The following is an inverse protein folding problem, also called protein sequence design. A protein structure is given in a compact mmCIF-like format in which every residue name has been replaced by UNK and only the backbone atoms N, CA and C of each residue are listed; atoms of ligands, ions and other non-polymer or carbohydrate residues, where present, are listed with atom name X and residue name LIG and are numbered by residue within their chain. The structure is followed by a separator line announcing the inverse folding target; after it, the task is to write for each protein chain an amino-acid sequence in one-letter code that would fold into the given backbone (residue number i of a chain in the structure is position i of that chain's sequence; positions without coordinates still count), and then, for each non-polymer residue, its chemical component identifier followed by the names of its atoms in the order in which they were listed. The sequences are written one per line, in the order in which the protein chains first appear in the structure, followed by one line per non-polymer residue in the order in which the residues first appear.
data_IF_840279560561
#
_entry.id   IF_840279560561
#
_cell.length_a   1.000
_cell.length_b   1.000
_cell.length_c   1.000
_cell.angle_alpha   90.00
_cell.angle_beta   90.00
_cell.angle_gamma   90.00
#
_symmetry.space_group_name_H-M   'P 1'
#
loop_
_entity.id
_entity.type
_entity.pdbx_description
1 polymer ?
#
# COMPACT_ATOMS: atom_id res chain seq x y z
N UNK A 1 -8.25 -1.60 9.26
CA UNK A 1 -7.83 -1.91 7.61
C UNK A 1 -7.69 -0.58 7.12
N UNK A 2 -7.02 -0.24 6.15
CA UNK A 2 -7.13 1.19 5.51
C UNK A 2 -8.13 1.08 4.60
N UNK A 3 -9.19 2.52 4.75
CA UNK A 3 -10.52 2.39 3.61
C UNK A 3 -9.76 2.85 2.67
N UNK A 4 -10.38 2.16 1.59
CA UNK A 4 -10.03 1.80 0.04
C UNK A 4 -11.00 3.02 -0.63
N UNK A 5 -12.06 3.00 -0.28
CA UNK A 5 -13.48 3.11 -0.81
C UNK A 5 -14.34 4.10 0.36
N UNK A 6 -14.29 4.75 -0.20
CA UNK A 6 -15.49 6.34 1.02
C UNK A 6 -16.93 6.37 0.22
N UNK A 7 -17.91 7.08 0.81
CA UNK A 7 -18.70 7.91 0.68
C UNK A 7 -17.77 9.32 0.73
N UNK A 8 -18.05 10.29 -0.48
CA UNK A 8 -17.41 11.56 -0.13
C UNK A 8 -18.03 12.50 -0.67
N UNK A 9 -18.20 14.15 -0.05
CA UNK A 9 -18.66 14.74 -1.23
C UNK A 9 -18.48 16.09 -1.90
N UNK A 10 -18.95 15.68 -2.81
CA UNK A 10 -18.33 17.03 -3.99
C UNK A 10 -17.92 17.92 -3.60
N UNK A 11 -16.78 18.90 -3.32
CA UNK A 11 -16.72 20.28 -2.88
C UNK A 11 -16.39 20.75 -4.21
N UNK A 12 -15.61 20.61 -5.18
CA UNK A 12 -15.99 21.84 -6.47
C UNK A 12 -16.03 20.73 -7.45
N UNK A 13 -16.29 21.69 -8.63
CA UNK A 13 -16.22 21.13 -10.03
C UNK A 13 -15.74 22.09 -11.18
N UNK A 14 -14.83 21.72 -11.88
CA UNK A 14 -14.66 22.42 -12.67
C UNK A 14 -13.80 21.94 -13.84
N UNK A 15 -13.82 23.29 -15.06
CA UNK A 15 -13.67 22.60 -16.78
C UNK A 15 -12.30 22.63 -16.69
N UNK A 16 -11.83 21.91 -17.42
CA UNK A 16 -10.32 21.64 -18.03
C UNK A 16 -10.08 22.57 -18.90
N UNK A 17 -8.95 23.17 -19.38
CA UNK A 17 -9.07 24.26 -20.88
C UNK A 17 -8.89 23.38 -21.80
N UNK A 18 -9.88 23.61 -23.19
CA UNK A 18 -9.57 22.70 -23.96
C UNK A 18 -10.14 21.31 -24.22
N UNK A 19 -11.22 20.77 -23.00
CA UNK A 19 -11.69 19.36 -22.89
C UNK A 19 -12.96 20.00 -23.14
N UNK A 20 -13.49 19.12 -23.67
CA UNK A 20 -15.46 19.47 -24.19
C UNK A 20 -15.83 18.11 -23.69
N UNK A 21 -15.10 16.78 -23.30
CA UNK A 21 -16.10 16.01 -22.57
C UNK A 21 -15.80 15.07 -21.58
N UNK A 22 -14.78 16.11 -20.55
CA UNK A 22 -14.68 15.62 -19.37
C UNK A 22 -14.20 17.11 -18.68
N UNK A 23 -14.51 16.83 -17.39
CA UNK A 23 -13.70 18.02 -16.30
C UNK A 23 -13.33 17.48 -15.13
N UNK A 24 -12.48 18.58 -14.21
CA UNK A 24 -12.45 17.64 -12.76
C UNK A 24 -13.62 18.06 -11.65
N UNK A 25 -13.43 16.80 -10.69
CA UNK A 25 -14.39 17.66 -9.42
C UNK A 25 -13.44 17.25 -8.25
N UNK A 26 -13.15 18.02 -7.51
CA UNK A 26 -12.49 17.88 -5.83
C UNK A 26 -13.68 17.49 -5.02
N UNK A 27 -12.97 16.42 -4.48
CA UNK A 27 -13.11 15.98 -3.11
C UNK A 27 -12.28 15.45 -2.02
N UNK A 28 -12.44 15.57 -0.72
CA UNK A 28 -11.68 16.38 0.38
C UNK A 28 -10.25 16.87 -0.40
N UNK A 29 -8.98 16.62 -0.18
CA UNK A 29 -7.89 17.52 -1.23
C UNK A 29 -7.49 16.43 -2.54
N UNK A 30 -8.42 15.84 -2.96
CA UNK A 30 -8.16 14.54 -4.03
C UNK A 30 -8.75 15.63 -5.39
N UNK A 31 -8.58 15.40 -6.61
CA UNK A 31 -8.84 16.03 -7.55
C UNK A 31 -8.82 14.59 -8.73
N UNK A 32 -10.04 14.42 -9.35
CA UNK A 32 -10.67 13.42 -9.91
C UNK A 32 -11.37 13.83 -11.14
N UNK A 33 -10.96 13.28 -12.30
CA UNK A 33 -11.20 13.44 -14.08
C UNK A 33 -12.39 12.91 -13.58
N UNK A 34 -13.55 13.27 -13.79
CA UNK A 34 -14.93 13.02 -14.56
C UNK A 34 -15.18 13.60 -16.12
N UNK A 35 -16.61 12.94 -16.43
CA UNK A 35 -16.98 13.14 -17.48
C UNK A 35 -17.87 14.43 -17.68
N UNK A 36 -17.77 15.13 -18.26
CA UNK A 36 -18.67 16.53 -18.25
C UNK A 36 -20.07 15.97 -17.98
N UNK A 37 -20.95 17.08 -16.51
CA UNK A 37 -21.78 17.16 -16.12
C UNK A 37 -22.34 15.68 -15.27
N UNK A 38 -21.32 14.91 -14.99
CA UNK A 38 -21.10 13.64 -14.44
C UNK A 38 -22.06 13.78 -12.94
N UNK A 39 -21.03 14.45 -12.76
CA UNK A 39 -21.06 15.32 -10.89
C UNK A 39 -21.37 16.27 -10.69
N UNK A 40 -22.26 17.03 -9.37
CA UNK A 40 -22.00 18.40 -9.40
C UNK A 40 -21.72 18.68 -8.04
N UNK A 41 -21.34 19.77 -7.60
CA UNK A 41 -21.13 20.31 -6.26
C UNK A 41 -22.15 20.07 -4.90
N UNK A 42 -22.02 19.07 -4.36
CA UNK A 42 -22.65 18.68 -2.78
C UNK A 42 -23.53 17.27 -3.33
N UNK A 43 -22.80 16.94 -4.40
CA UNK A 43 -23.65 15.17 -4.17
C UNK A 43 -22.28 14.24 -3.81
N UNK A 44 -23.02 13.52 -3.10
CA UNK A 44 -22.45 12.59 -2.44
C UNK A 44 -22.21 11.04 -3.64
N UNK A 45 -20.46 10.49 -3.18
CA UNK A 45 -20.15 9.82 -4.50
C UNK A 45 -19.29 8.56 -3.85
N UNK A 46 -19.43 7.57 -4.21
CA UNK A 46 -18.49 6.69 -3.93
C UNK A 46 -16.78 6.61 -4.75
N UNK A 47 -15.69 7.35 -3.18
CA UNK A 47 -14.86 7.66 -4.09
C UNK A 47 -13.69 6.52 -3.86
N UNK A 48 -13.26 6.01 -4.92
CA UNK A 48 -12.13 4.77 -4.41
C UNK A 48 -10.81 5.35 -4.94
N UNK A 49 -9.67 4.65 -3.68
CA UNK A 49 -8.47 5.67 -4.05
C UNK A 49 -7.42 4.48 -5.30
N UNK A 50 -6.67 5.51 -5.57
CA UNK A 50 -5.10 4.21 -6.32
C UNK A 50 -4.90 3.19 -5.21
N UNK A 51 -4.24 2.05 -5.77
CA UNK A 51 -4.35 1.02 -5.69
C UNK A 51 -4.69 -0.01 -4.81
N UNK A 52 -5.62 0.57 -5.45
CA UNK A 52 -7.09 -0.52 -5.19
C UNK A 52 -7.73 -1.31 -6.15
N UNK A 53 -7.58 -2.66 -5.51
CA UNK A 53 -8.03 -3.61 -6.37
C UNK A 53 -10.18 -3.68 -6.53
N UNK A 54 -10.48 -3.61 -7.53
CA UNK A 54 -12.10 -3.69 -7.77
C UNK A 54 -12.35 -5.24 -7.99
N UNK A 55 -13.89 -5.61 -7.38
CA UNK A 55 -13.58 -7.24 -7.62
C UNK A 55 -14.31 -7.36 -9.00
N UNK A 56 -14.14 -7.95 -9.72
CA UNK A 56 -14.35 -8.74 -11.10
C UNK A 56 -15.66 -8.63 -11.26
N UNK A 57 -16.20 -9.51 -10.28
CA UNK A 57 -17.72 -9.66 -9.98
C UNK A 57 -18.34 -10.90 -10.74
N UNK A 58 -17.27 -11.52 -11.55
CA UNK A 58 -17.73 -12.98 -11.67
C UNK A 58 -17.58 -13.92 -10.65
N UNK A 59 -18.50 -15.00 -10.52
CA UNK A 59 -17.93 -15.91 -9.55
C UNK A 59 -16.96 -16.76 -9.89
N UNK A 60 -16.94 -17.28 -8.98
CA UNK A 60 -15.74 -18.06 -8.72
C UNK A 60 -15.62 -19.23 -9.86
N UNK A 61 -16.57 -19.70 -10.18
CA UNK A 61 -16.56 -20.83 -11.47
C UNK A 61 -16.42 -20.35 -13.06
N UNK A 62 -17.15 -18.74 -12.99
CA UNK A 62 -16.56 -18.28 -14.48
C UNK A 62 -15.27 -17.40 -14.21
N UNK A 63 -14.50 -16.80 -13.22
CA UNK A 63 -13.31 -16.52 -13.07
C UNK A 63 -12.18 -17.55 -13.37
N UNK A 64 -12.83 -18.81 -13.01
CA UNK A 64 -11.85 -20.03 -13.40
C UNK A 64 -11.88 -20.05 -14.99
N UNK A 65 -13.12 -19.82 -15.26
CA UNK A 65 -13.31 -20.56 -16.82
C UNK A 65 -12.88 -19.40 -17.91
N UNK A 66 -12.71 -17.90 -17.17
CA UNK A 66 -12.60 -16.71 -18.26
C UNK A 66 -10.64 -17.16 -17.96
N UNK A 67 -10.21 -16.98 -17.06
CA UNK A 67 -8.79 -17.54 -16.89
C UNK A 67 -8.07 -19.00 -17.99
N UNK A 68 -9.20 -19.81 -17.63
CA UNK A 68 -8.68 -20.79 -18.83
C UNK A 68 -8.61 -20.45 -20.16
N UNK A 69 -9.74 -19.97 -21.17
CA UNK A 69 -9.87 -19.25 -22.39
C UNK A 69 -8.91 -18.26 -22.72
N UNK A 70 -8.61 -17.48 -21.20
CA UNK A 70 -7.36 -16.50 -21.93
C UNK A 70 -5.99 -17.08 -22.24
N UNK A 71 -5.84 -18.32 -20.97
CA UNK A 71 -4.43 -18.84 -21.16
C UNK A 71 -4.54 -19.75 -22.72
N UNK A 72 -5.46 -20.67 -22.83
CA UNK A 72 -5.63 -20.82 -24.03
C UNK A 72 -5.52 -19.94 -25.21
N UNK A 73 -5.82 -18.86 -25.52
CA UNK A 73 -5.95 -17.52 -26.38
C UNK A 73 -4.94 -17.29 -26.55
N UNK A 74 -3.23 -17.31 -25.41
CA UNK A 74 -2.12 -16.52 -25.89
C UNK A 74 -1.57 -17.66 -26.70
N UNK A 75 -2.08 -19.10 -26.97
CA UNK A 75 -1.34 -20.14 -27.91
C UNK A 75 -2.20 -19.99 -29.20
N UNK A 76 -2.97 -19.37 -29.13
CA UNK A 76 -4.17 -19.62 -30.13
C UNK A 76 -3.66 -18.85 -31.23
N UNK A 77 -4.61 -19.34 -32.64
CA UNK A 77 -4.81 -18.55 -33.68
C UNK A 77 -5.26 -19.07 -34.68
N UNK A 78 -6.31 -17.90 -35.45
CA UNK A 78 -6.87 -18.46 -36.34
C UNK A 78 -8.82 -18.02 -35.57
N UNK A 79 -9.31 -18.83 -35.76
CA UNK A 79 -10.45 -19.36 -36.03
C UNK A 79 -10.33 -20.41 -34.06
N UNK A 80 -10.06 -20.56 -33.50
CA UNK A 80 -9.91 -21.24 -32.53
C UNK A 80 -9.48 -19.75 -31.78
N UNK A 81 -8.56 -19.07 -31.98
CA UNK A 81 -8.87 -17.30 -31.22
C UNK A 81 -10.02 -16.71 -31.06
N UNK A 82 -10.57 -16.77 -32.19
CA UNK A 82 -11.49 -15.91 -32.28
C UNK A 82 -12.76 -16.91 -31.50
N UNK A 83 -13.24 -18.28 -31.42
CA UNK A 83 -13.69 -18.88 -30.19
C UNK A 83 -13.61 -18.89 -28.50
N UNK A 84 -12.02 -18.39 -28.35
CA UNK A 84 -11.82 -18.40 -27.40
C UNK A 84 -12.32 -16.56 -27.14
N UNK A 85 -12.00 -15.98 -27.54
CA UNK A 85 -12.16 -14.53 -27.60
C UNK A 85 -13.73 -14.60 -26.94
N UNK A 86 -14.80 -15.27 -28.03
CA UNK A 86 -16.28 -15.27 -27.89
C UNK A 86 -17.08 -16.06 -26.73
N UNK A 87 -16.16 -16.46 -26.07
CA UNK A 87 -16.13 -17.59 -24.55
C UNK A 87 -15.69 -16.57 -23.75
N UNK A 88 -14.87 -15.99 -23.56
CA UNK A 88 -14.41 -15.10 -23.02
C UNK A 88 -15.60 -13.41 -22.71
N UNK A 89 -15.73 -13.08 -23.52
CA UNK A 89 -16.88 -12.21 -23.91
C UNK A 89 -18.31 -12.86 -23.60
N UNK A 90 -18.83 -14.12 -23.77
CA UNK A 90 -19.93 -14.60 -23.28
C UNK A 90 -19.58 -14.61 -21.53
N UNK A 91 -18.89 -15.22 -21.17
CA UNK A 91 -18.49 -15.06 -19.28
C UNK A 91 -18.54 -14.02 -18.81
N UNK A 92 -17.81 -12.67 -19.64
CA UNK A 92 -18.02 -11.29 -18.79
C UNK A 92 -19.50 -10.61 -19.15
N UNK A 93 -19.85 -11.43 -20.29
CA UNK A 93 -21.08 -10.58 -20.32
C UNK A 93 -22.40 -11.10 -19.40
N UNK A 94 -21.98 -11.90 -18.49
CA UNK A 94 -22.77 -12.47 -17.40
C UNK A 94 -22.26 -11.87 -15.87
N UNK A 95 -21.28 -10.92 -15.87
CA UNK A 95 -20.87 -9.91 -14.85
C UNK A 95 -21.95 -9.06 -14.38
N UNK A 96 -21.80 -8.91 -13.47
CA UNK A 96 -23.52 -8.30 -12.87
C UNK A 96 -22.84 -6.92 -12.50
N UNK A 97 -21.47 -6.39 -12.75
CA UNK A 97 -21.02 -5.15 -11.98
C UNK A 97 -20.48 -4.68 -13.83
N UNK A 98 -21.10 -4.38 -14.35
CA UNK A 98 -21.30 -3.37 -16.05
C UNK A 98 -20.21 -2.28 -15.64
N UNK A 99 -20.85 -1.44 -14.81
CA UNK A 99 -20.22 0.07 -13.75
C UNK A 99 -18.65 -0.53 -14.00
N UNK A 100 -18.31 -1.54 -13.59
CA UNK A 100 -16.54 -1.65 -13.68
C UNK A 100 -15.83 -2.36 -14.76
N UNK A 101 -16.11 -2.82 -15.72
CA UNK A 101 -16.21 -3.37 -16.98
C UNK A 101 -14.61 -2.88 -17.49
N UNK A 102 -14.73 -1.68 -17.98
CA UNK A 102 -13.96 -0.52 -18.43
C UNK A 102 -13.03 -0.39 -17.83
N UNK A 103 -12.46 -1.09 -16.48
CA UNK A 103 -10.90 -1.49 -15.65
C UNK A 103 -10.82 -3.10 -15.92
N UNK A 104 -11.22 -3.74 -16.96
CA UNK A 104 -10.83 -5.06 -16.76
C UNK A 104 -9.49 -5.06 -17.97
N UNK A 105 -9.49 -4.00 -18.70
CA UNK A 105 -8.08 -4.10 -19.56
C UNK A 105 -6.82 -3.54 -18.63
N UNK A 106 -7.41 -3.32 -17.24
CA UNK A 106 -6.41 -2.39 -16.31
C UNK A 106 -6.15 -3.53 -14.99
N UNK A 107 -6.71 -4.66 -15.53
CA UNK A 107 -6.69 -5.83 -14.46
C UNK A 107 -7.25 -5.53 -12.98
N UNK A 108 -8.48 -4.84 -13.57
CA UNK A 108 -9.44 -4.59 -12.00
C UNK A 108 -8.96 -3.27 -11.00
N UNK A 109 -7.06 -2.71 -11.13
CA UNK A 109 -6.68 -1.99 -10.87
C UNK A 109 -6.99 -0.46 -11.10
N UNK A 110 -6.95 0.26 -9.85
CA UNK A 110 -7.16 1.36 -9.80
C UNK A 110 -6.31 1.86 -9.97
N UNK A 111 -5.29 3.38 -11.22
CA UNK A 111 -4.20 3.49 -10.60
C UNK A 111 -4.28 5.09 -11.29
N UNK A 112 -3.12 6.10 -10.34
CA UNK A 112 -2.85 7.11 -11.18
C UNK A 112 -3.19 7.72 -12.75
N UNK A 113 -3.66 8.47 -12.77
CA UNK A 113 -4.04 8.85 -14.55
C UNK A 113 -3.61 10.16 -14.94
N UNK A 114 -2.80 10.41 -15.95
CA UNK A 114 -2.18 11.21 -16.35
C UNK A 114 -2.91 11.76 -17.88
N UNK A 115 -4.06 12.85 -17.49
CA UNK A 115 -4.42 12.97 -19.06
C UNK A 115 -3.25 13.95 -19.51
N UNK A 116 -2.66 13.19 -20.25
CA UNK A 116 -1.45 14.32 -21.04
C UNK A 116 -1.92 15.44 -21.65
N UNK A 117 -2.79 15.02 -22.62
CA UNK A 117 -3.15 16.10 -23.67
C UNK A 117 -3.85 17.52 -23.02
N UNK A 118 -4.00 17.51 -21.64
CA UNK A 118 -4.72 18.52 -20.85
C UNK A 118 -3.35 18.55 -19.41
N UNK A 119 -2.46 18.10 -19.46
CA UNK A 119 -1.67 18.35 -18.30
C UNK A 119 -2.02 18.24 -17.02
N UNK A 120 -2.99 17.30 -16.92
CA UNK A 120 -3.70 17.16 -15.43
C UNK A 120 -3.69 15.18 -14.57
N UNK A 121 -3.80 15.70 -13.36
CA UNK A 121 -3.93 13.85 -13.21
C UNK A 121 -4.75 13.92 -12.53
N UNK A 122 -5.50 12.54 -12.19
CA UNK A 122 -6.38 11.99 -11.50
C UNK A 122 -5.92 11.30 -10.39
N UNK A 123 -6.36 11.03 -9.30
CA UNK A 123 -5.65 10.16 -8.35
C UNK A 123 -6.99 9.47 -7.32
N UNK A 124 -7.76 8.63 -8.13
CA UNK A 124 -8.46 7.56 -7.93
C UNK A 124 -9.61 7.69 -8.53
N UNK A 125 -10.86 7.29 -8.51
CA UNK A 125 -11.95 7.03 -9.31
C UNK A 125 -13.13 7.30 -8.37
N UNK A 126 -14.47 7.93 -9.38
CA UNK A 126 -15.73 8.42 -8.62
C UNK A 126 -16.67 7.76 -9.53
N UNK A 127 -17.60 7.27 -8.68
CA UNK A 127 -18.74 6.26 -9.11
C UNK A 127 -20.04 7.11 -8.38
N UNK A 128 -20.97 6.96 -9.06
CA UNK A 128 -22.43 7.19 -8.44
C UNK A 128 -22.38 6.32 -7.32
N UNK A 129 -23.94 6.90 -6.28
CA UNK A 129 -24.53 6.30 -5.05
C UNK A 129 -24.86 4.91 -5.33
N UNK A 130 -25.20 4.49 -6.71
CA UNK A 130 -25.92 3.27 -7.44
C UNK A 130 -25.49 2.20 -7.64
N UNK A 131 -23.82 2.36 -7.49
CA UNK A 131 -23.08 1.43 -7.39
C UNK A 131 -23.49 0.35 -5.79
N UNK A 132 -23.90 0.95 -5.07
CA UNK A 132 -24.00 0.57 -3.50
C UNK A 132 -25.24 -0.59 -3.67
N UNK A 133 -25.90 -0.42 -4.81
CA UNK A 133 -27.02 -1.23 -4.61
C UNK A 133 -26.80 -2.55 -5.62
N UNK A 134 -25.84 -2.46 -6.84
CA UNK A 134 -25.80 -3.59 -7.22
C UNK A 134 -24.45 -4.52 -6.59
N UNK A 135 -23.91 -3.84 -6.33
CA UNK A 135 -22.18 -4.49 -5.86
C UNK A 135 -22.60 -5.01 -4.79
N UNK A 136 -22.81 -5.08 -3.81
CA UNK A 136 -23.19 -5.32 -2.54
C UNK A 136 -24.12 -6.90 -2.50
N UNK A 137 -25.13 -6.37 -2.98
CA UNK A 137 -26.23 -7.44 -3.72
C UNK A 137 -25.57 -8.79 -4.45
N UNK A 138 -25.04 -8.50 -5.09
CA UNK A 138 -23.83 -9.55 -6.04
C UNK A 138 -23.03 -10.38 -5.62
N UNK A 139 -22.09 -9.57 -4.05
CA UNK A 139 -21.32 -9.87 -3.13
C UNK A 139 -22.40 -10.66 -1.96
N UNK A 140 -23.68 -10.81 -1.82
CA UNK A 140 -24.27 -11.03 -0.84
C UNK A 140 -24.25 -10.36 0.46
N UNK A 141 -24.12 -8.96 0.63
CA UNK A 141 -24.05 -8.13 1.21
C UNK A 141 -25.27 -7.07 1.51
N UNK A 142 -25.28 -6.83 2.92
CA UNK A 142 -26.49 -5.95 3.17
C UNK A 142 -25.97 -4.35 2.95
N UNK A 143 -27.05 -3.78 2.57
CA UNK A 143 -26.59 -2.26 2.93
C UNK A 143 -26.80 -1.34 3.65
N UNK A 144 -25.86 -0.72 4.47
CA UNK A 144 -25.72 0.21 5.74
C UNK A 144 -26.73 1.18 5.65
N UNK A 145 -27.46 1.11 6.74
CA UNK A 145 -28.97 1.97 7.01
C UNK A 145 -28.80 3.50 6.75
N UNK A 146 -27.76 3.94 6.75
CA UNK A 146 -27.57 5.31 6.97
C UNK A 146 -25.96 5.41 5.77
N UNK A 147 -26.18 6.28 4.46
CA UNK A 147 -25.03 6.80 3.75
C UNK A 147 -24.99 7.83 3.98
N UNK A 148 -23.85 8.42 4.78
CA UNK A 148 -23.35 9.30 4.94
C UNK A 148 -21.57 9.63 4.71
N UNK A 149 -21.45 10.96 4.28
CA UNK A 149 -19.76 11.37 3.84
C UNK A 149 -19.22 10.71 4.82
N UNK A 150 -18.20 9.81 4.70
CA UNK A 150 -16.90 9.56 5.68
C UNK A 150 -16.67 8.21 5.79
N UNK A 151 -18.43 7.49 4.98
CA UNK A 151 -18.96 5.85 5.46
C UNK A 151 -17.40 5.29 4.61
N UNK A 152 -16.63 4.14 5.20
CA UNK A 152 -16.12 3.42 4.80
C UNK A 152 -16.74 2.24 3.84
N UNK A 153 -16.84 1.84 2.75
CA UNK A 153 -17.47 0.80 2.03
C UNK A 153 -16.74 -0.05 1.52
N UNK A 154 -14.83 -0.02 1.74
CA UNK A 154 -14.15 -1.07 1.46
C UNK A 154 -14.37 -2.49 1.51
N UNK A 155 -14.98 -2.76 2.37
CA UNK A 155 -15.60 -4.06 2.12
C UNK A 155 -16.63 -4.20 1.94
N UNK A 156 -17.91 -3.53 1.55
CA UNK A 156 -19.13 -3.42 1.09
C UNK A 156 -18.46 -4.19 -0.24
N UNK A 157 -18.09 -3.10 -0.69
CA UNK A 157 -17.85 -3.42 -2.44
C UNK A 157 -16.77 -4.49 -2.57
N UNK A 158 -15.94 -5.07 -1.76
CA UNK A 158 -15.38 -6.07 -1.70
C UNK A 158 -13.65 -5.62 -2.66
N UNK A 159 -12.99 -4.90 -1.93
CA UNK A 159 -12.39 -3.57 -2.81
C UNK A 159 -11.14 -4.22 -1.80
N UNK A 160 -10.05 -4.66 -2.17
CA UNK A 160 -8.77 -4.81 -2.04
C UNK A 160 -7.85 -4.16 -2.32
N UNK A 161 -7.04 -4.06 -1.31
CA UNK A 161 -5.49 -3.44 -1.48
C UNK A 161 -4.36 -3.95 -2.80
N UNK A 162 -4.02 -3.41 -3.56
CA UNK A 162 -3.08 -3.72 -4.18
C UNK A 162 -1.56 -4.42 -3.08
N UNK A 163 -1.60 -5.57 -3.00
CA UNK A 163 -0.25 -6.02 -1.84
C UNK A 163 0.62 -6.88 -3.10
N UNK A 164 1.62 -5.95 -3.14
CA UNK A 164 2.91 -6.64 -3.74
C UNK A 164 3.61 -7.49 -2.80
N UNK A 165 3.67 -7.18 -1.44
CA UNK A 165 4.63 -7.90 -0.42
C UNK A 165 4.35 -9.44 -0.60
N UNK A 166 3.04 -10.07 -1.15
CA UNK A 166 2.64 -11.12 -0.84
C UNK A 166 2.49 -12.00 -1.88
N UNK A 167 3.52 -11.72 -3.00
CA UNK A 167 3.98 -12.49 -4.57
C UNK A 167 5.40 -12.33 -3.90
N UNK A 168 5.93 -11.53 -3.10
CA UNK A 168 7.40 -11.53 -3.10
C UNK A 168 8.16 -12.73 -2.08
N UNK A 169 6.86 -12.51 -0.99
CA UNK A 169 7.44 -13.80 0.12
C UNK A 169 7.06 -15.19 -0.47
N UNK A 170 6.30 -15.37 -1.42
CA UNK A 170 6.27 -16.82 -2.14
C UNK A 170 7.01 -17.18 -3.20
N UNK A 171 7.71 -16.44 -3.52
CA UNK A 171 9.14 -16.16 -4.70
C UNK A 171 10.28 -16.68 -3.72
N UNK A 172 10.43 -15.84 -2.53
CA UNK A 172 11.30 -16.55 -1.81
C UNK A 172 11.35 -17.88 -1.52
N UNK A 173 10.41 -18.17 -0.70
CA UNK A 173 9.87 -19.89 -0.62
C UNK A 173 9.94 -20.53 -1.79
N UNK A 174 9.50 -20.60 -2.93
CA UNK A 174 9.52 -21.34 -3.98
C UNK A 174 10.79 -21.80 -4.72
N UNK A 175 11.85 -21.03 -4.46
CA UNK A 175 13.11 -21.56 -5.00
C UNK A 175 13.63 -22.57 -4.76
N UNK A 176 13.00 -23.05 -3.28
CA UNK A 176 13.78 -24.62 -2.60
C UNK A 176 12.77 -25.43 -2.94
N UNK A 177 11.49 -25.75 -3.54
CA UNK A 177 11.01 -27.10 -3.82
C UNK A 177 10.31 -26.57 -5.32
N UNK A 178 11.12 -28.15 -6.23
CA UNK A 178 10.18 -28.24 -7.17
C UNK A 178 8.67 -28.47 -7.28
N UNK A 179 8.53 -27.16 -7.56
CA UNK A 179 6.90 -27.21 -7.33
C UNK A 179 6.13 -27.87 -8.98
N UNK A 180 5.07 -28.67 -8.26
CA UNK A 180 4.21 -29.61 -9.24
C UNK A 180 3.66 -29.09 -10.63
N UNK A 181 3.75 -29.18 -11.63
CA UNK A 181 3.27 -28.49 -12.27
C UNK A 181 1.54 -28.27 -12.58
N UNK A 182 1.09 -28.89 -11.20
CA UNK A 182 -0.68 -28.50 -10.59
C UNK A 182 -0.89 -27.33 -9.67
N UNK A 183 0.47 -26.83 -8.92
CA UNK A 183 0.89 -26.22 -8.25
C UNK A 183 1.23 -24.73 -8.99
N UNK A 184 1.78 -24.71 -10.08
CA UNK A 184 2.19 -24.04 -11.12
C UNK A 184 1.10 -23.06 -11.83
N UNK A 185 0.02 -24.24 -11.86
CA UNK A 185 -1.14 -24.08 -12.14
C UNK A 185 -2.21 -23.86 -11.66
N UNK A 186 -2.18 -23.96 -10.56
CA UNK A 186 -3.18 -22.97 -9.46
C UNK A 186 -2.38 -22.06 -9.44
N UNK A 187 -1.33 -21.75 -8.74
CA UNK A 187 -1.09 -20.10 -8.29
C UNK A 187 -0.88 -19.16 -8.91
N UNK A 188 -0.95 -19.66 -10.86
CA UNK A 188 -1.38 -18.91 -11.88
C UNK A 188 -2.67 -18.44 -11.92
N UNK A 189 -3.57 -18.95 -11.32
CA UNK A 189 -5.32 -19.32 -11.12
C UNK A 189 -5.40 -18.15 -10.02
N UNK A 190 -5.00 -18.88 -8.82
CA UNK A 190 -5.80 -18.30 -7.68
C UNK A 190 -4.83 -17.28 -6.84
N UNK A 191 -3.45 -17.41 -6.97
CA UNK A 191 -2.59 -16.34 -6.18
C UNK A 191 -3.27 -14.48 -5.66
N UNK A 192 -4.00 -14.15 -7.00
CA UNK A 192 -5.01 -12.80 -6.61
C UNK A 192 -5.37 -13.29 -5.42
N UNK A 193 -6.20 -13.92 -4.93
CA UNK A 193 -7.30 -14.33 -3.81
C UNK A 193 -6.47 -14.38 -2.39
N UNK A 194 -7.16 -13.75 -1.61
CA UNK A 194 -6.66 -13.60 -0.02
C UNK A 194 -6.66 -15.30 0.16
N UNK A 195 -8.38 -15.83 0.33
CA UNK A 195 -8.31 -17.26 0.74
C UNK A 195 -7.53 -18.40 0.15
N UNK A 196 -7.00 -18.44 -1.04
CA UNK A 196 -6.01 -18.97 -1.63
C UNK A 196 -4.63 -18.74 -1.07
N UNK A 197 -4.49 -17.72 -0.96
CA UNK A 197 -3.14 -17.49 -0.16
C UNK A 197 -2.95 -18.32 1.20
N UNK A 198 -4.17 -18.12 1.69
CA UNK A 198 -4.36 -18.31 3.23
C UNK A 198 -4.10 -19.99 3.06
N UNK A 199 -4.89 -20.72 2.46
CA UNK A 199 -5.23 -22.55 1.89
C UNK A 199 -3.65 -22.98 1.56
N UNK A 200 -3.16 -22.01 0.89
CA UNK A 200 -1.97 -22.41 0.47
C UNK A 200 -0.72 -22.62 1.66
N UNK A 201 -0.57 -21.02 2.68
CA UNK A 201 0.18 -21.33 3.63
C UNK A 201 -0.38 -22.91 4.58
N UNK A 202 -1.41 -23.00 4.61
CA UNK A 202 -1.67 -24.15 5.32
C UNK A 202 -1.12 -25.23 4.61
N UNK A 203 -1.50 -25.29 3.82
CA UNK A 203 -1.13 -26.96 3.12
C UNK A 203 0.57 -26.79 2.82
N UNK A 204 1.63 -25.93 2.92
CA UNK A 204 2.65 -25.72 3.25
C UNK A 204 3.60 -25.96 4.87
N UNK A 205 2.67 -26.18 5.42
CA UNK A 205 2.71 -26.00 6.66
C UNK A 205 3.61 -24.73 7.10
N UNK A 206 3.75 -23.90 6.25
CA UNK A 206 3.98 -22.40 6.78
C UNK A 206 3.32 -22.15 8.00
N UNK A 207 3.51 -22.59 9.26
CA UNK A 207 3.35 -22.21 11.21
C UNK A 207 3.40 -20.59 10.89
N UNK A 208 2.47 -19.81 10.41
CA UNK A 208 2.64 -18.26 10.57
C UNK A 208 2.46 -18.12 12.86
N UNK A 209 3.95 -17.50 13.17
CA UNK A 209 4.10 -18.32 14.35
C UNK A 209 3.75 -16.54 14.57
N UNK A 210 2.94 -16.09 14.79
CA UNK A 210 2.94 -15.13 15.98
C UNK A 210 1.96 -13.96 15.46
N UNK A 211 0.74 -13.64 16.01
CA UNK A 211 -0.20 -12.61 15.60
C UNK A 211 0.95 -11.02 16.14
N UNK A 212 0.70 -10.13 15.88
CA UNK A 212 0.75 -9.15 16.28
C UNK A 212 0.26 -9.18 17.45
N UNK A 213 1.18 -8.42 18.71
CA UNK A 213 0.84 -8.23 20.02
C UNK A 213 0.58 -6.46 20.27
N UNK A 214 -0.21 -6.50 21.27
CA UNK A 214 -0.41 -5.24 21.50
C UNK A 214 0.63 -4.33 22.16
N UNK A 215 1.74 -4.86 22.36
CA UNK A 215 3.11 -3.99 22.71
C UNK A 215 3.84 -3.58 21.77
N UNK A 216 3.78 -3.86 20.57
CA UNK A 216 4.15 -4.05 19.19
C UNK A 216 3.58 -2.57 19.06
N UNK A 217 4.16 -1.76 18.05
CA UNK A 217 3.93 -0.47 17.15
C UNK A 217 2.87 -0.50 16.40
N UNK A 218 2.31 0.24 16.41
CA UNK A 218 0.15 0.09 15.59
C UNK A 218 0.86 -0.15 14.33
N UNK A 219 -0.48 -1.32 13.87
CA UNK A 219 -0.33 -1.38 12.29
C UNK A 219 -1.20 -0.20 11.47
N UNK A 220 -0.46 0.94 11.51
CA UNK A 220 -1.23 2.16 10.68
C UNK A 220 -0.09 2.12 9.54
N UNK A 221 -1.34 2.33 8.34
CA UNK A 221 -0.10 2.97 7.53
C UNK A 221 -0.37 4.21 7.45
N UNK A 222 0.70 4.86 7.05
CA UNK A 222 0.75 6.34 7.38
C UNK A 222 -0.81 6.67 6.06
N UNK A 223 -1.34 7.95 6.67
CA UNK A 223 -2.82 7.98 5.52
C UNK A 223 -1.47 9.31 4.74
N UNK A 224 -2.71 9.47 3.06
CA UNK A 224 -2.66 9.77 2.19
C UNK A 224 -2.87 11.70 3.13
N UNK A 225 -1.95 12.42 2.56
CA UNK A 225 -1.88 13.85 3.01
C UNK A 225 -3.68 14.25 2.43
N UNK A 226 -3.62 14.10 1.46
CA UNK A 226 -5.02 14.67 0.88
C UNK A 226 -6.47 14.05 1.31
N UNK A 227 -6.24 13.26 2.55
CA UNK A 227 -7.53 12.49 3.38
C UNK A 227 -7.27 13.65 4.67
N UNK A 228 -6.28 14.23 4.73
CA UNK A 228 -6.38 15.29 6.19
C UNK A 228 -5.48 16.41 6.39
N UNK A 229 -5.07 16.70 5.11
CA UNK A 229 -4.35 18.01 4.90
C UNK A 229 -5.24 19.29 5.57
N UNK A 230 -6.19 19.83 5.16
CA UNK A 230 -6.99 20.55 5.31
C UNK A 230 -7.06 20.52 7.31
N UNK A 231 -7.84 19.16 7.93
CA UNK A 231 -7.47 19.15 9.14
C UNK A 231 -6.00 19.90 9.85
N UNK A 232 -5.04 18.85 9.36
CA UNK A 232 -4.01 19.22 9.42
C UNK A 232 -3.65 20.59 9.63
N UNK A 233 -3.26 21.12 8.67
CA UNK A 233 -3.66 22.38 8.44
C UNK A 233 -4.26 23.60 9.41
N UNK A 234 -5.26 23.64 9.89
CA UNK A 234 -6.41 24.26 10.84
C UNK A 234 -5.93 23.79 12.08
N UNK A 235 -5.25 22.58 12.26
CA UNK A 235 -4.95 21.97 13.95
C UNK A 235 -3.25 22.84 14.27
N UNK A 236 -2.49 22.87 12.92
CA UNK A 236 -1.30 23.36 13.17
C UNK A 236 -0.49 24.45 12.40
N UNK A 237 -1.76 24.89 11.78
CA UNK A 237 -1.51 26.27 10.93
C UNK A 237 -0.33 26.24 9.57
N UNK A 238 0.81 27.32 10.22
CA UNK A 238 1.80 27.61 9.68
C UNK A 238 2.83 27.37 10.34
N UNK A 239 3.13 26.37 11.63
CA UNK A 239 3.72 26.15 12.13
C UNK A 239 5.54 25.01 11.56
N UNK A 240 6.64 25.60 12.21
CA UNK A 240 7.15 25.11 11.75
C UNK A 240 7.58 23.61 12.91
N UNK A 241 8.19 23.00 12.91
CA UNK A 241 8.19 21.35 13.47
C UNK A 241 8.00 20.48 12.45
N UNK A 242 7.78 20.23 11.51
CA UNK A 242 7.53 18.53 10.69
C UNK A 242 8.78 18.58 9.99
N UNK A 243 9.34 17.26 10.40
CA UNK A 243 10.07 16.05 9.58
C UNK A 243 9.68 16.02 8.30
N UNK A 244 10.57 16.32 7.20
CA UNK A 244 9.97 15.34 5.75
C UNK A 244 11.35 14.30 5.67
N UNK A 245 11.03 12.78 5.39
CA UNK A 245 11.48 11.64 5.10
C UNK A 245 11.31 10.91 3.69
N UNK A 246 12.59 10.49 2.85
CA UNK A 246 12.43 9.99 2.01
C UNK A 246 11.48 9.37 2.06
N UNK A 247 9.82 8.77 1.42
CA UNK A 247 9.52 7.15 0.88
C UNK A 247 10.01 6.75 -0.44
N UNK A 248 10.72 5.86 0.33
CA UNK A 248 11.70 4.50 -0.20
C UNK A 248 10.64 3.63 -0.81
N UNK A 249 11.07 3.40 -2.41
CA UNK A 249 10.16 2.30 -2.43
C UNK A 249 10.95 0.54 -1.88
N UNK A 250 10.46 0.20 -1.31
CA UNK A 250 10.70 -1.12 -0.46
C UNK A 250 9.66 -1.76 0.05
N UNK A 251 10.24 -2.69 1.08
CA UNK A 251 8.98 -3.00 2.16
C UNK A 251 9.57 -2.89 3.30
N UNK A 252 8.84 -3.03 4.34
CA UNK A 252 8.44 -3.19 5.60
C UNK A 252 9.42 -4.19 6.00
N UNK A 253 10.28 -4.03 6.76
CA UNK A 253 11.54 -4.95 7.74
C UNK A 253 11.33 -4.29 9.33
N UNK A 254 11.04 -5.21 10.43
CA UNK A 254 10.82 -4.69 11.71
C UNK A 254 11.53 -5.63 12.28
N UNK A 255 12.43 -5.06 13.73
CA UNK A 255 13.01 -5.91 14.41
C UNK A 255 12.92 -5.76 15.57
N UNK A 256 12.65 -6.15 16.76
CA UNK A 256 11.99 -6.50 18.32
C UNK A 256 13.15 -6.81 18.80
N UNK A 257 13.20 -6.50 20.65
CA UNK A 257 14.00 -7.11 21.35
C UNK A 257 12.50 -6.95 22.87
N UNK A 258 12.18 -7.79 23.57
CA UNK A 258 11.06 -7.49 24.53
C UNK A 258 11.14 -8.91 25.38
N UNK A 259 11.04 -8.21 26.30
CA UNK A 259 11.65 -8.60 27.29
C UNK A 259 10.35 -9.15 28.47
N UNK A 260 9.99 -10.47 28.72
CA UNK A 260 9.02 -11.20 29.24
C UNK A 260 9.17 -11.00 31.13
N UNK A 261 8.50 -11.22 31.80
CA UNK A 261 8.89 -11.69 32.75
C UNK A 261 7.73 -12.76 33.40
N UNK A 262 8.37 -13.38 34.26
CA UNK A 262 7.16 -14.60 34.94
C UNK A 262 7.89 -15.36 36.14
N UNK A 263 6.78 -15.19 36.88
CA UNK A 263 7.47 -15.85 38.68
C UNK A 263 7.50 -14.57 38.98
N UNK A 264 6.09 -13.91 38.98
CA UNK A 264 6.29 -12.25 39.90
C UNK A 264 7.66 -11.39 39.49
N UNK A 265 8.24 -11.42 38.46
CA UNK A 265 9.11 -10.77 37.73
C UNK A 265 10.74 -11.34 38.58
N UNK A 266 10.80 -12.92 38.69
CA UNK A 266 11.69 -13.51 39.25
C UNK A 266 12.58 -13.65 38.59
N UNK A 267 12.01 -14.16 37.05
CA UNK A 267 12.88 -14.67 35.85
C UNK A 267 12.44 -13.89 34.94
N UNK A 268 13.36 -13.09 34.19
CA UNK A 268 13.25 -12.38 32.83
C UNK A 268 13.73 -13.12 31.81
N UNK A 269 13.30 -13.10 30.82
CA UNK A 269 13.56 -13.45 29.33
C UNK A 269 13.48 -12.14 28.07
N UNK A 270 14.44 -12.32 27.69
CA UNK A 270 14.50 -11.43 26.37
C UNK A 270 14.44 -12.21 25.24
N UNK A 271 13.26 -11.53 24.38
CA UNK A 271 12.65 -12.41 22.96
C UNK A 271 13.07 -11.22 22.23
N UNK A 272 14.03 -12.18 20.68
CA UNK A 272 14.23 -11.61 19.77
C UNK A 272 13.28 -11.37 18.84
N UNK A 273 12.83 -10.84 17.58
CA UNK A 273 12.18 -11.06 16.54
C UNK A 273 11.93 -10.49 15.51
N UNK A 274 11.25 -10.90 14.28
CA UNK A 274 11.61 -10.06 12.95
C UNK A 274 10.07 -10.29 12.46
N UNK A 275 9.92 -9.08 12.32
CA UNK A 275 8.33 -8.85 11.51
C UNK A 275 8.34 -8.45 10.31
N UNK A 276 7.27 -8.29 9.23
CA UNK A 276 6.85 -7.88 8.23
C UNK A 276 5.86 -6.64 8.45
N UNK A 277 5.27 -5.96 7.67
CA UNK A 277 4.18 -5.59 7.85
C UNK A 277 3.03 -5.36 8.97
N UNK A 278 2.97 -6.97 8.60
CA UNK A 278 1.76 -7.27 9.48
C UNK A 278 1.83 -8.52 9.99
N UNK A 279 3.27 -9.29 10.23
CA UNK A 279 3.33 -10.30 10.27
C UNK A 279 4.64 -10.73 11.81
N UNK A 280 4.37 -11.42 12.54
CA UNK A 280 5.77 -11.66 13.47
C UNK A 280 6.22 -12.78 12.38
N UNK A 281 7.50 -13.10 11.63
CA UNK A 281 8.12 -13.86 11.07
C UNK A 281 8.69 -15.23 12.07
N UNK A 282 8.83 -16.68 11.78
CA UNK A 282 9.28 -17.48 12.62
C UNK A 282 10.92 -17.29 12.42
N UNK A 283 11.53 -17.62 13.70
CA UNK A 283 13.11 -17.50 13.78
C UNK A 283 13.66 -18.64 12.93
N UNK A 284 13.99 -18.03 11.82
CA UNK A 284 15.16 -18.98 11.02
C UNK A 284 14.62 -19.10 9.80
N UNK A 285 13.44 -18.59 9.40
CA UNK A 285 12.60 -19.21 8.34
C UNK A 285 13.41 -19.59 6.68
N UNK A 286 14.63 -18.79 6.81
CA UNK A 286 15.02 -19.00 5.20
C UNK A 286 14.65 -17.97 4.53
N UNK A 287 13.83 -17.11 4.75
CA UNK A 287 13.16 -15.48 3.89
C UNK A 287 14.31 -14.63 3.74
N UNK A 288 14.21 -13.82 3.20
CA UNK A 288 14.90 -12.35 2.72
C UNK A 288 15.05 -11.76 4.29
N UNK A 289 13.89 -11.36 4.74
CA UNK A 289 13.73 -11.17 5.91
C UNK A 289 14.87 -11.29 7.03
N UNK A 290 14.90 -12.65 7.42
CA UNK A 290 15.81 -13.35 8.25
C UNK A 290 17.64 -13.06 7.79
N UNK A 291 17.85 -13.28 6.77
CA UNK A 291 18.68 -13.66 5.48
C UNK A 291 19.40 -11.81 5.79
N UNK A 292 18.66 -10.69 5.54
CA UNK A 292 19.08 -9.43 5.88
C UNK A 292 19.12 -9.25 7.32
N UNK A 293 18.61 -9.70 8.12
CA UNK A 293 18.81 -8.94 9.49
C UNK A 293 20.30 -9.71 9.72
N UNK A 294 20.71 -10.88 9.62
CA UNK A 294 22.12 -11.69 9.80
C UNK A 294 22.80 -10.70 9.10
N UNK A 295 22.64 -10.63 7.75
CA UNK A 295 24.05 -9.83 6.57
C UNK A 295 23.79 -8.03 7.54
N UNK A 296 23.16 -7.67 8.20
CA UNK A 296 23.38 -6.54 8.50
C UNK A 296 23.64 -6.40 10.64
N UNK A 297 23.66 -7.69 10.59
CA UNK A 297 23.69 -8.03 12.60
C UNK A 297 23.05 -7.39 13.30
N UNK A 298 21.75 -7.06 12.77
CA UNK A 298 20.33 -6.56 13.88
C UNK A 298 20.35 -7.29 14.59
N UNK A 299 20.11 -8.25 15.05
CA UNK A 299 19.70 -8.75 16.22
C UNK A 299 20.73 -8.40 17.24
N UNK A 300 22.35 -8.37 16.80
CA UNK A 300 23.20 -8.10 17.93
C UNK A 300 23.34 -6.96 18.27
N UNK A 301 23.03 -5.87 17.00
CA UNK A 301 22.84 -4.73 17.63
C UNK A 301 21.76 -4.09 18.54
N UNK A 302 20.55 -4.69 18.48
CA UNK A 302 19.07 -4.51 18.98
C UNK A 302 19.54 -5.32 20.21
N UNK A 303 20.38 -6.02 20.15
CA UNK A 303 20.69 -6.69 22.14
C UNK A 303 21.87 -5.82 22.76
N UNK A 304 22.72 -4.84 21.66
CA UNK A 304 23.58 -4.31 22.25
C UNK A 304 22.80 -3.16 22.84
N UNK A 305 22.09 -2.66 22.46
CA UNK A 305 20.96 -1.85 23.06
C UNK A 305 20.28 -1.88 24.29
N UNK A 306 19.90 -3.07 24.41
CA UNK A 306 19.62 -3.75 25.56
C UNK A 306 18.26 -3.17 26.17
N UNK A 307 17.60 -2.26 25.25
CA UNK A 307 16.41 -1.77 25.88
C UNK A 307 15.14 -2.29 24.85
N UNK A 308 14.17 -2.18 25.78
CA UNK A 308 12.82 -3.15 24.87
C UNK A 308 12.15 -2.33 23.86
N UNK A 309 12.88 -2.43 22.18
CA UNK A 309 11.92 -1.42 21.17
C UNK A 309 12.12 -2.40 20.22
N UNK A 310 11.53 -2.03 19.29
CA UNK A 310 11.03 -2.25 18.20
C UNK A 310 11.55 -1.48 17.11
N UNK A 311 12.52 -1.43 16.21
CA UNK A 311 12.92 -0.82 14.92
C UNK A 311 12.18 -0.81 14.12
N UNK A 312 12.20 -0.01 12.95
CA UNK A 312 11.48 -0.26 11.92
C UNK A 312 12.17 0.07 11.05
N UNK A 313 12.34 -0.42 9.74
CA UNK A 313 13.01 -0.37 8.35
C UNK A 313 12.31 -0.60 7.66
N UNK A 314 12.75 0.31 6.18
CA UNK A 314 12.41 0.13 4.48
C UNK A 314 13.64 -0.91 4.20
N UNK A 315 12.94 -1.93 3.67
CA UNK A 315 14.34 -3.03 3.01
C UNK A 315 14.05 -2.86 1.77
N UNK A 316 14.94 -2.55 1.31
CA UNK A 316 15.26 -2.11 0.12
C UNK A 316 16.24 -3.29 -0.63
N UNK A 317 16.50 -3.44 -2.02
CA UNK A 317 17.40 -4.24 -2.85
C UNK A 317 16.47 -5.21 -3.56
N UNK A 318 17.39 -6.16 -4.34
CA UNK A 318 17.37 -7.16 -5.43
C UNK A 318 15.86 -7.59 -4.88
N UNK A 319 15.04 -8.11 -6.21
CA UNK A 319 13.53 -9.03 -6.11
C UNK A 319 12.83 -8.30 -4.78
N UNK A 320 12.99 -7.13 -4.44
CA UNK A 320 11.82 -5.97 -3.65
C UNK A 320 11.20 -4.99 -4.61
N UNK A 321 10.26 -5.02 -4.58
CA UNK A 321 9.55 -4.68 -5.93
C UNK A 321 10.29 -4.29 -7.12
N UNK A 322 10.47 -3.53 -7.62
CA UNK A 322 10.80 -2.97 -8.77
C UNK A 322 12.56 -2.36 -8.75
N UNK A 323 13.41 -2.58 -7.56
CA UNK A 323 14.56 -2.33 -7.29
C UNK A 323 14.96 -1.00 -7.62
N UNK A 324 14.01 0.06 -8.02
CA UNK A 324 14.53 1.40 -8.71
C UNK A 324 15.96 1.79 -8.45
N UNK A 325 16.43 1.77 -6.93
CA UNK A 325 17.33 2.26 -6.79
C UNK A 325 18.78 1.37 -7.44
N UNK A 326 18.75 0.20 -8.18
CA UNK A 326 19.40 -0.48 -8.64
C UNK A 326 20.47 -1.05 -7.27
N UNK A 327 20.18 -1.34 -6.20
CA UNK A 327 20.72 -1.60 -4.81
C UNK A 327 21.89 -3.57 -5.26
N UNK A 328 22.92 -3.75 -5.45
CA UNK A 328 23.48 -5.00 -5.83
C UNK A 328 23.06 -6.05 -4.29
N UNK A 329 22.57 -5.78 -3.19
CA UNK A 329 22.71 -6.21 -2.15
C UNK A 329 21.70 -5.45 -1.17
N UNK A 330 20.63 -6.57 -0.49
CA UNK A 330 20.07 -5.96 0.57
C UNK A 330 20.28 -4.97 1.21
N UNK A 331 19.76 -3.73 2.01
CA UNK A 331 19.90 -2.34 2.44
C UNK A 331 18.38 -2.27 3.27
N UNK A 332 18.83 -1.31 4.58
CA UNK A 332 18.21 -1.51 5.71
C UNK A 332 17.99 -0.26 5.87
N UNK A 333 17.10 0.70 5.94
CA UNK A 333 16.51 2.52 6.02
C UNK A 333 15.81 2.72 7.62
N UNK A 334 16.50 3.07 8.17
CA UNK A 334 15.24 3.42 9.52
C UNK A 334 14.49 3.81 9.52
N UNK A 335 13.13 4.23 9.78
CA UNK A 335 12.94 5.02 10.10
C UNK A 335 11.44 5.50 11.24
N UNK A 336 11.19 4.67 12.02
CA UNK A 336 11.11 4.70 12.86
C UNK A 336 11.54 3.89 14.11
N UNK A 337 11.26 3.91 15.59
CA UNK A 337 11.69 3.32 16.63
C UNK A 337 10.33 3.42 17.27
N UNK A 338 10.00 2.27 18.04
CA UNK A 338 8.96 2.03 19.40
C UNK A 338 9.39 1.44 20.38
N UNK A 339 8.86 2.77 21.64
CA UNK A 339 9.90 2.19 22.72
C UNK A 339 8.55 1.28 23.36
N UNK A 340 8.76 -0.08 23.42
CA UNK A 340 7.53 -0.69 24.42
C UNK A 340 7.22 -0.69 25.16
N UNK A 341 8.08 0.09 26.20
CA UNK A 341 8.25 0.21 27.80
C UNK A 341 6.92 1.36 28.39
N UNK A 342 7.52 2.06 27.03
CA UNK A 342 6.57 3.38 27.10
C UNK A 342 5.37 3.70 25.98
N UNK A 343 5.37 2.73 24.84
CA UNK A 343 4.08 2.59 24.18
C UNK A 343 4.22 4.24 23.51
N UNK A 344 5.15 4.27 22.69
CA UNK A 344 5.43 5.67 22.29
C UNK A 344 6.57 5.38 20.98
N UNK A 345 6.34 6.22 20.14
CA UNK A 345 7.64 6.13 19.61
C UNK A 345 8.60 6.99 19.73
N UNK A 346 9.87 7.25 19.35
CA UNK A 346 10.46 8.09 19.67
C UNK A 346 10.00 9.55 18.72
N UNK A 347 10.39 10.35 19.19
CA UNK A 347 10.78 11.91 18.89
C UNK A 347 11.44 11.85 17.50
N UNK A 348 11.69 13.01 16.47
CA UNK A 348 12.73 12.84 15.68
C UNK A 348 14.38 13.64 16.52
N UNK A 349 14.03 14.32 17.80
CA UNK A 349 16.00 14.45 18.04
C UNK A 349 16.21 13.10 18.91
N UNK A 350 15.75 12.12 19.82
CA UNK A 350 15.82 10.93 20.15
C UNK A 350 15.81 9.74 19.17
N UNK A 351 15.35 10.19 17.77
CA UNK A 351 15.14 9.57 16.69
C UNK A 351 16.77 9.61 16.13
N UNK A 352 17.00 10.55 15.92
CA UNK A 352 18.58 11.17 14.93
C UNK A 352 19.99 10.83 15.84
N UNK A 353 19.58 11.16 17.57
CA UNK A 353 20.14 11.02 18.74
C UNK A 353 20.93 8.84 17.99
N UNK A 354 19.64 8.17 18.57
CA UNK A 354 19.43 7.01 18.58
C UNK A 354 20.30 6.40 17.46
N UNK A 355 20.01 7.01 15.87
CA UNK A 355 20.22 6.63 14.80
C UNK A 355 22.51 6.57 14.92
N UNK A 356 22.34 7.65 15.40
CA UNK A 356 24.08 7.97 15.18
C UNK A 356 24.89 7.32 16.23
N UNK A 357 24.26 7.36 17.62
CA UNK A 357 24.39 6.85 18.57
C UNK A 357 24.79 4.88 18.24
N UNK A 358 24.03 4.58 17.18
CA UNK A 358 24.19 3.29 17.09
C UNK A 358 24.73 2.63 16.01
N UNK A 359 25.19 3.55 15.37
CA UNK A 359 25.88 3.73 13.72
C UNK A 359 24.20 2.64 12.58
N UNK A 360 23.54 3.56 12.89
CA UNK A 360 22.09 2.93 12.60
C UNK A 360 21.42 3.78 11.03
N UNK A 361 21.71 3.01 9.99
CA UNK A 361 21.00 4.24 8.57
C UNK A 361 19.57 4.42 8.14
N UNK A 362 19.39 5.26 8.50
CA UNK A 362 18.30 6.47 8.29
C UNK A 362 17.81 6.28 7.18
N UNK A 363 16.08 6.72 6.22
CA UNK A 363 15.97 7.32 5.55
C UNK A 363 16.18 8.32 5.03
N UNK A 364 16.70 8.84 3.96
CA UNK A 364 17.32 9.97 3.95
C UNK A 364 16.56 11.32 4.22
N UNK A 365 16.63 12.12 5.40
CA UNK A 365 15.63 13.12 5.75
C UNK A 365 15.95 13.97 4.61
N UNK A 366 15.01 14.53 4.18
CA UNK A 366 14.84 16.02 2.96
C UNK A 366 14.71 17.14 3.61
N UNK A 367 14.11 17.07 4.82
CA UNK A 367 13.69 18.82 5.58
C UNK A 367 13.68 18.15 6.96
N UNK A 368 14.35 18.91 8.16
CA UNK A 368 14.11 18.79 9.21
C UNK A 368 13.24 19.84 9.84
N UNK A 369 13.00 20.77 9.09
CA UNK A 369 12.42 22.07 10.09
C UNK A 369 11.11 22.43 8.85
N UNK A 370 10.78 21.90 8.26
CA UNK A 370 9.93 21.77 7.32
C UNK A 370 8.96 22.95 7.64
N UNK A 371 8.13 23.78 6.65
CA UNK A 371 6.35 24.17 6.78
C UNK A 371 5.33 23.77 6.40
N UNK A 372 4.65 23.57 6.99
CA UNK A 372 3.30 22.83 5.65
C UNK A 372 2.71 23.98 4.55
N UNK A 373 2.98 24.17 3.08
CA UNK A 373 2.80 25.14 1.90
C UNK A 373 1.09 25.24 2.44
N UNK A 374 0.45 26.24 1.74
CA UNK A 374 -0.84 27.13 1.97
C UNK A 374 -1.80 25.79 1.15
N UNK A 375 -1.16 25.04 0.50
CA UNK A 375 -1.95 23.92 -0.32
C UNK A 375 -1.48 22.55 -1.06
N UNK A 376 -2.35 21.86 -0.66
CA UNK A 376 -2.02 20.19 -1.09
C UNK A 376 -0.98 20.27 -2.69
N UNK A 377 -1.79 20.93 -3.07
CA UNK A 377 -1.03 20.84 -4.38
C UNK A 377 0.77 21.41 -4.75
N UNK A 378 1.05 22.70 -3.70
CA UNK A 378 2.34 22.99 -3.35
C UNK A 378 2.76 21.23 -2.87
N UNK A 379 2.27 20.80 -1.85
CA UNK A 379 2.64 19.76 -0.90
C UNK A 379 2.93 18.52 -2.04
N UNK A 380 2.29 18.19 -2.80
CA UNK A 380 2.41 17.25 -4.00
C UNK A 380 3.58 17.68 -5.23
N UNK A 381 3.36 18.92 -5.47
CA UNK A 381 4.97 19.09 -6.22
C UNK A 381 5.91 19.12 -5.38
N UNK A 382 6.28 19.04 -4.06
CA UNK A 382 6.90 19.26 -3.37
C UNK A 382 7.82 17.92 -3.16
N UNK A 383 6.97 16.80 -3.14
CA UNK A 383 6.97 15.44 -2.73
C UNK A 383 7.89 14.75 -4.15
N UNK A 384 7.76 15.67 -5.25
CA UNK A 384 8.50 15.24 -6.54
C UNK A 384 10.02 15.56 -5.88
N UNK A 385 10.91 14.71 -6.81
CA UNK A 385 12.09 15.05 -6.54
C UNK A 385 13.31 13.60 -6.48
N UNK A 386 14.58 13.16 -6.25
CA UNK A 386 15.00 12.11 -6.44
C UNK A 386 15.92 11.89 -5.26
N UNK A 387 16.31 10.61 -4.70
CA UNK A 387 16.81 10.03 -4.06
C UNK A 387 18.14 9.69 -4.35
N UNK A 388 19.62 9.48 -3.68
CA UNK A 388 20.33 9.35 -3.58
C UNK A 388 21.08 8.34 -3.11
N UNK A 389 20.87 6.79 -2.83
CA UNK A 389 21.06 5.67 -2.41
C UNK A 389 22.60 5.01 -2.67
N UNK A 390 22.68 5.38 -4.13
CA UNK A 390 24.21 5.25 -4.15
C UNK A 390 24.82 6.41 -4.58
N UNK A 391 25.72 6.47 -4.17
CA UNK A 391 26.63 7.75 -4.80
C UNK A 391 26.85 8.41 -6.70
N UNK A 392 26.30 9.18 -6.77
CA UNK A 392 26.09 9.45 -8.37
C UNK A 392 25.11 9.18 -8.74
N UNK A 393 24.11 8.22 -8.56
CA UNK A 393 22.79 7.43 -9.31
C UNK A 393 21.47 8.17 -8.32
N UNK A 394 20.82 8.83 -9.10
CA UNK A 394 19.80 9.80 -8.86
C UNK A 394 18.56 8.99 -9.52
N UNK A 395 17.85 8.79 -8.56
CA UNK A 395 16.30 8.10 -8.90
C UNK A 395 15.51 8.76 -8.43
N UNK A 396 14.33 8.96 -8.77
CA UNK A 396 13.14 9.78 -8.78
C UNK A 396 12.59 9.05 -7.90
N UNK A 397 11.90 9.91 -6.46
CA UNK A 397 11.63 9.15 -5.09
C UNK A 397 10.14 8.98 -5.34
N UNK A 398 10.02 7.62 -4.43
CA UNK A 398 8.13 7.48 -4.77
C UNK A 398 7.43 8.59 -4.28
N UNK A 399 7.66 9.26 -2.99
CA UNK A 399 7.07 10.57 -2.34
C UNK A 399 7.59 10.77 -1.17
N UNK A 400 7.53 11.58 -0.13
CA UNK A 400 7.56 11.82 0.96
C UNK A 400 6.97 11.32 2.39
N UNK A 401 7.35 11.29 3.70
CA UNK A 401 6.57 10.76 4.55
C UNK A 401 6.87 12.12 5.15
N UNK A 402 5.95 12.39 6.09
CA UNK A 402 6.04 13.81 6.87
C UNK A 402 5.32 13.72 8.30
N UNK A 403 6.69 14.08 9.23
CA UNK A 403 6.23 13.21 10.48
C UNK A 403 6.21 14.71 11.69
N UNK A 404 5.53 14.92 12.41
CA UNK A 404 5.40 15.81 13.49
C UNK A 404 6.82 15.72 14.14
N UNK A 405 7.52 16.91 14.44
CA UNK A 405 9.12 16.60 14.91
C UNK A 405 9.02 16.16 16.43
N UNK A 406 8.04 16.55 17.62
CA UNK A 406 7.48 16.10 18.78
C UNK A 406 7.32 14.91 19.08
N UNK A 407 5.97 14.49 17.83
CA UNK A 407 5.43 12.95 17.78
C UNK A 407 5.18 12.88 16.50
N UNK A 408 6.24 11.43 16.67
CA UNK A 408 6.01 10.68 15.20
C UNK A 408 4.51 9.86 15.03
N UNK A 409 3.55 10.19 15.83
CA UNK A 409 2.84 9.48 15.45
C UNK A 409 1.44 10.35 15.13
N UNK A 410 2.08 11.41 14.78
CA UNK A 410 1.42 12.62 13.46
C UNK A 410 2.32 12.28 12.52
N UNK A 411 1.86 11.29 11.36
CA UNK A 411 2.32 11.43 10.63
C UNK A 411 1.64 11.54 9.35
N UNK A 412 1.91 11.27 7.57
CA UNK A 412 1.44 11.03 6.73
C UNK A 412 1.98 11.16 5.66
N UNK A 413 1.90 10.38 4.57
CA UNK A 413 2.32 9.84 3.20
C UNK A 413 1.90 11.27 2.43
N UNK A 414 3.04 11.89 1.46
CA UNK A 414 2.60 12.31 -0.21
C UNK A 414 3.31 11.81 -1.16
N UNK A 415 2.65 10.97 -2.13
CA UNK A 415 2.90 10.29 -2.98
C UNK A 415 3.14 11.03 -4.32
N UNK A 416 4.44 10.95 -4.38
CA UNK A 416 4.78 12.01 -5.98
C UNK A 416 3.90 11.23 -7.41
N UNK A 417 3.22 12.33 -7.67
CA UNK A 417 1.78 12.31 -8.79
C UNK A 417 3.20 11.75 -9.89
N UNK A 418 4.23 12.02 -9.72
CA UNK A 418 5.15 12.02 -11.57
C UNK A 418 5.72 10.77 -11.15
N UNK A 419 6.33 10.19 -10.12
CA UNK A 419 6.72 8.82 -9.73
C UNK A 419 5.56 8.02 -10.26
N UNK A 420 3.90 7.97 -9.97
CA UNK A 420 3.37 7.19 -9.77
C UNK A 420 2.70 7.26 -10.84
N UNK A 421 3.03 8.30 -12.12
CA UNK A 421 2.65 8.04 -13.39
C UNK A 421 3.89 7.21 -14.22
N UNK A 422 4.70 7.29 -13.38
CA UNK A 422 6.34 6.82 -14.42
C UNK A 422 6.23 5.26 -14.09
N UNK A 423 5.57 4.95 -13.04
CA UNK A 423 5.97 3.28 -12.68
C UNK A 423 5.08 3.22 -12.34
N UNK A 424 2.91 3.65 -12.53
CA UNK A 424 1.64 2.98 -12.96
C UNK A 424 1.25 2.61 -11.81
N UNK A 425 1.56 3.27 -10.65
CA UNK A 425 1.60 3.10 -9.42
C UNK A 425 -0.02 4.19 -8.76
#
# INVERSE_FOLDING_TARGET
MRSLAHIEKIKDVYPIEGADRVEMCQLLDFHILVKKDEVKIGDLVVYIEVDSIIPDGLSKEDSAKYDEAKLKAKKATGEDLKNLEAEMLEIVSRNTIPEFEFLRAKKMRIKALKYSKFNVISMGIVFPLSILETIPKTLGKELPKDITEGLDVTELLGIEKVVEDAEDIAKDVSEKDDESSFEKFLDSRFKRYKWYRNIKKQLRGEKIKGVWQDWMAPQSDEVNVQKLFTKTKERYGNSAGWVVGSKLEGQNLSTYLYTSSAFFGLTQKKHFGVCTHHRNLIVDDGSRFWKTVKEHDLEKKIRSIGQDLQMRFEHCGPKIQDNIYKLPNYRVYLFEVWDIKNRRYYNYDEFIEFSKKYEIETVPIVDDNFVLPETVQELLKYSNGYDELIPGVKVMREGVVIRRREDYSISFKVKSPEYAILHGK
#
